data_IF_596162709299
#
_entry.id   IF_596162709299
#
_cell.length_a   1.000
_cell.length_b   1.000
_cell.length_c   1.000
_cell.angle_alpha   90.00
_cell.angle_beta   90.00
_cell.angle_gamma   90.00
#
_symmetry.space_group_name_H-M   'P 1'
#
loop_
_entity.id
_entity.type
_entity.pdbx_description
1 polymer ?
#
# COMPACT_ATOMS: atom_id res chain seq x y z
N UNK A 1 4.58 -9.42 1.40
CA UNK A 1 3.81 -10.92 2.13
C UNK A 1 4.83 -11.69 1.39
N UNK A 2 5.15 -12.46 0.20
CA UNK A 2 5.86 -13.53 -0.22
C UNK A 2 7.47 -12.81 0.63
N UNK A 3 8.00 -11.96 0.36
CA UNK A 3 9.25 -11.91 0.86
C UNK A 3 9.33 -11.60 1.91
N UNK A 4 8.30 -11.53 3.19
CA UNK A 4 8.16 -11.10 4.67
C UNK A 4 7.36 -12.59 5.03
N UNK A 5 7.88 -13.76 4.32
CA UNK A 5 7.19 -15.30 3.94
C UNK A 5 6.39 -15.26 4.91
N UNK A 6 5.25 -14.48 4.86
CA UNK A 6 3.88 -14.77 5.41
C UNK A 6 2.57 -15.67 4.37
N UNK A 7 3.66 -15.35 2.97
CA UNK A 7 2.84 -16.69 2.28
C UNK A 7 3.86 -17.48 1.27
N UNK A 8 3.67 -18.01 1.23
CA UNK A 8 4.82 -19.36 0.09
C UNK A 8 5.07 -19.25 -1.97
N UNK A 9 3.57 -18.71 -2.06
CA UNK A 9 3.14 -18.43 -3.14
C UNK A 9 2.26 -17.28 -3.39
N UNK A 10 2.62 -16.51 -4.46
CA UNK A 10 1.67 -15.28 -4.74
C UNK A 10 0.50 -15.81 -5.90
N UNK A 11 -0.34 -14.88 -5.80
CA UNK A 11 -1.77 -15.31 -6.34
C UNK A 11 -1.95 -13.91 -7.22
N UNK A 12 -3.10 -13.97 -7.98
CA UNK A 12 -3.35 -13.14 -9.26
C UNK A 12 -4.99 -12.78 -9.22
N UNK A 13 -5.39 -11.44 -9.02
CA UNK A 13 -6.86 -11.08 -9.48
C UNK A 13 -7.43 -11.90 -10.23
N UNK A 14 -6.79 -12.26 -11.79
CA UNK A 14 -7.26 -12.02 -12.76
C UNK A 14 -6.68 -14.01 -12.97
N UNK A 15 -7.08 -14.80 -11.68
CA UNK A 15 -6.34 -16.26 -11.89
C UNK A 15 -7.62 -16.66 -12.97
N UNK A 16 -7.11 -18.21 -13.75
CA UNK A 16 -7.58 -18.91 -14.20
C UNK A 16 -8.67 -19.74 -13.38
N UNK A 17 -9.67 -20.77 -13.62
CA UNK A 17 -9.88 -21.56 -12.58
C UNK A 17 -9.41 -22.31 -11.78
N UNK A 18 -8.30 -22.45 -12.13
CA UNK A 18 -7.29 -23.18 -11.58
C UNK A 18 -5.85 -22.82 -10.69
N UNK A 19 -5.95 -21.19 -11.10
CA UNK A 19 -4.77 -20.52 -10.41
C UNK A 19 -4.89 -19.80 -9.04
N UNK A 20 -3.79 -19.86 -8.30
CA UNK A 20 -4.28 -19.15 -6.82
C UNK A 20 -4.85 -17.53 -7.26
N UNK A 21 -5.72 -17.00 -6.36
CA UNK A 21 -6.08 -16.21 -6.13
C UNK A 21 -5.38 -15.37 -5.54
N UNK A 22 -5.23 -13.96 -5.37
CA UNK A 22 -4.33 -12.99 -4.71
C UNK A 22 -4.95 -13.17 -3.06
N UNK A 23 -4.43 -12.79 -1.97
CA UNK A 23 -4.70 -13.10 -0.54
C UNK A 23 -5.76 -11.85 -0.44
N UNK A 24 -5.43 -10.78 -0.67
CA UNK A 24 -6.34 -9.69 -0.74
C UNK A 24 -7.85 -10.15 -1.23
N UNK A 25 -8.34 -10.74 -2.43
CA UNK A 25 -9.25 -11.20 -2.65
C UNK A 25 -9.95 -12.69 -2.17
N UNK A 26 -10.31 -12.23 -1.26
CA UNK A 26 -10.94 -13.59 -0.24
C UNK A 26 -12.20 -13.75 -0.34
N UNK A 27 -13.46 -12.30 -0.92
CA UNK A 27 -14.39 -12.96 -1.24
C UNK A 27 -15.20 -13.59 -2.53
N UNK A 28 -16.06 -14.32 -2.27
CA UNK A 28 -16.63 -15.15 -3.42
C UNK A 28 -16.90 -14.50 -4.63
N UNK A 29 -17.62 -12.80 -4.60
CA UNK A 29 -18.05 -12.48 -5.14
C UNK A 29 -16.31 -11.37 -6.19
N UNK A 30 -15.12 -11.63 -5.34
CA UNK A 30 -14.25 -11.03 -5.81
C UNK A 30 -13.84 -12.02 -6.71
N UNK A 31 -13.48 -13.35 -6.34
CA UNK A 31 -13.13 -14.41 -7.21
C UNK A 31 -13.91 -14.05 -8.86
N UNK A 32 -15.18 -14.59 -8.54
CA UNK A 32 -16.19 -14.66 -9.64
C UNK A 32 -15.82 -12.82 -10.70
N UNK A 33 -15.81 -11.97 -9.94
CA UNK A 33 -15.67 -10.92 -11.05
C UNK A 33 -14.54 -10.59 -11.54
N UNK A 34 -13.09 -11.12 -11.06
CA UNK A 34 -12.08 -11.29 -10.87
C UNK A 34 -11.31 -9.49 -10.57
N UNK A 35 -12.14 -8.76 -9.54
CA UNK A 35 -11.75 -7.53 -9.29
C UNK A 35 -12.19 -7.66 -8.01
N UNK A 36 -11.19 -6.53 -7.30
CA UNK A 36 -11.42 -6.17 -5.79
C UNK A 36 -12.21 -5.43 -5.25
N UNK A 37 -13.38 -5.32 -4.61
CA UNK A 37 -14.47 -5.00 -4.17
C UNK A 37 -14.58 -4.37 -3.14
N UNK A 38 -14.20 -4.63 -1.96
CA UNK A 38 -13.74 -4.12 -0.66
C UNK A 38 -12.38 -3.91 -0.22
N UNK A 39 -11.83 -2.98 0.31
CA UNK A 39 -10.13 -2.95 0.66
C UNK A 39 -10.32 -4.03 1.79
N UNK A 40 -9.13 -4.40 1.41
CA UNK A 40 -8.34 -5.33 2.34
C UNK A 40 -7.05 -5.09 3.67
N UNK A 41 -7.30 -5.83 4.99
CA UNK A 41 -5.95 -5.40 5.90
C UNK A 41 -5.14 -6.57 5.76
N UNK A 42 -4.25 -6.47 5.55
CA UNK A 42 -3.09 -7.47 5.53
C UNK A 42 -1.56 -7.01 5.95
N UNK A 43 -1.18 -7.70 7.51
CA UNK A 43 -0.42 -7.72 8.52
C UNK A 43 0.63 -8.61 7.97
N UNK A 44 2.47 -8.03 7.56
CA UNK A 44 3.46 -8.86 7.82
C UNK A 44 4.57 -8.22 8.22
N UNK A 45 5.80 -8.92 8.89
CA UNK A 45 6.85 -8.75 9.25
C UNK A 45 8.03 -8.82 8.24
N UNK A 46 8.45 -7.75 8.08
CA UNK A 46 10.09 -7.59 6.97
C UNK A 46 11.28 -7.04 7.48
N UNK A 47 12.14 -7.11 7.43
CA UNK A 47 13.78 -6.23 8.00
C UNK A 47 13.12 -6.11 9.27
N UNK A 48 12.58 -6.12 10.21
CA UNK A 48 12.42 -5.55 11.30
C UNK A 48 10.92 -4.84 11.61
N UNK A 49 10.97 -4.45 10.31
CA UNK A 49 9.43 -3.53 10.29
C UNK A 49 8.47 -4.23 10.27
N UNK A 50 7.13 -3.78 10.81
CA UNK A 50 5.84 -4.37 11.19
C UNK A 50 5.05 -3.32 10.06
N UNK A 51 4.49 -4.06 8.70
CA UNK A 51 4.00 -3.47 7.68
C UNK A 51 2.39 -3.97 7.37
N UNK A 52 1.47 -2.67 7.42
CA UNK A 52 0.10 -2.98 7.42
C UNK A 52 0.17 -2.47 6.22
N UNK A 53 -0.53 -3.49 5.17
CA UNK A 53 -1.03 -3.37 4.02
C UNK A 53 -2.59 -2.84 3.69
N UNK A 54 -3.06 -1.95 3.58
CA UNK A 54 -4.16 -1.20 2.87
C UNK A 54 -4.51 -1.55 1.74
N UNK A 55 -4.67 -3.02 1.06
CA UNK A 55 -4.98 -3.18 -0.39
C UNK A 55 -6.55 -2.42 -0.76
N UNK A 56 -6.52 -1.16 -1.55
CA UNK A 56 -7.65 -1.12 -2.06
C UNK A 56 -8.28 -1.32 -3.50
N UNK A 57 -9.38 -1.63 -3.66
CA UNK A 57 -10.18 -1.74 -4.67
C UNK A 57 -9.68 -0.68 -6.21
N UNK A 58 -9.42 -0.25 -7.46
CA UNK A 58 -9.34 -0.32 -7.92
C UNK A 58 -10.12 0.82 -8.61
N UNK A 59 -11.77 0.24 -8.67
CA UNK A 59 -12.63 0.23 -9.35
C UNK A 59 -13.83 1.31 -8.81
N UNK A 60 -13.82 2.52 -9.68
CA UNK A 60 -14.88 3.43 -9.66
C UNK A 60 -15.54 3.51 -8.19
N UNK A 61 -16.53 2.20 -8.88
CA UNK A 61 -17.88 1.83 -8.26
C UNK A 61 -17.28 1.83 -6.52
N UNK A 62 -15.96 1.43 -5.86
CA UNK A 62 -15.73 1.23 -4.52
C UNK A 62 -14.77 2.39 -4.01
N UNK A 63 -15.02 3.83 -4.66
CA UNK A 63 -13.90 4.88 -4.19
C UNK A 63 -14.39 5.55 -2.84
N UNK A 64 -15.77 5.11 -2.14
CA UNK A 64 -16.18 5.27 -0.84
C UNK A 64 -14.77 4.58 0.22
N UNK A 65 -15.13 3.10 -0.18
CA UNK A 65 -14.54 1.98 0.92
C UNK A 65 -12.69 2.83 1.53
N UNK A 66 -12.28 3.03 -0.20
CA UNK A 66 -10.98 3.94 -0.71
C UNK A 66 -10.42 4.85 -0.11
N UNK A 67 -11.40 5.72 0.38
CA UNK A 67 -11.41 7.07 0.88
C UNK A 67 -11.13 6.66 2.03
N UNK A 68 -12.25 6.12 3.24
CA UNK A 68 -12.42 5.53 4.62
C UNK A 68 -10.96 4.69 4.72
N UNK A 69 -10.59 4.09 4.05
CA UNK A 69 -9.04 3.30 4.09
C UNK A 69 -7.72 4.29 3.67
N UNK A 70 -7.62 5.20 3.23
CA UNK A 70 -6.17 6.44 3.13
C UNK A 70 -6.45 6.74 4.47
N UNK A 71 -7.59 7.08 5.46
CA UNK A 71 -7.56 7.54 6.17
C UNK A 71 -6.95 7.06 7.43
N UNK A 72 -6.41 5.70 7.09
CA UNK A 72 -5.57 4.71 7.76
C UNK A 72 -4.10 4.78 7.61
N UNK A 73 -3.58 5.15 6.55
CA UNK A 73 -2.86 4.81 5.65
C UNK A 73 -1.82 6.18 6.51
N UNK A 74 -0.23 6.21 6.20
CA UNK A 74 0.43 6.95 6.48
C UNK A 74 1.15 7.57 5.43
N UNK A 75 1.19 6.49 4.39
CA UNK A 75 2.16 6.55 2.92
C UNK A 75 1.20 5.63 2.12
N UNK A 76 1.13 6.14 0.72
CA UNK A 76 0.14 5.71 -0.36
C UNK A 76 1.84 4.76 -1.38
N UNK A 77 1.42 4.15 -1.81
CA UNK A 77 1.38 3.63 -3.26
C UNK A 77 0.74 3.30 -4.52
N UNK A 78 0.82 4.72 -5.30
CA UNK A 78 0.05 4.42 -6.33
C UNK A 78 0.80 3.80 -7.54
N UNK A 79 -0.31 2.67 -8.02
CA UNK A 79 0.10 1.68 -8.79
C UNK A 79 -0.46 2.31 -10.04
N UNK A 80 0.64 2.52 -11.27
CA UNK A 80 0.43 2.92 -12.72
C UNK A 80 -0.16 1.57 -13.58
N UNK A 81 -0.54 1.34 -14.35
CA UNK A 81 -0.58 0.47 -15.74
C UNK A 81 0.68 0.87 -16.57
N UNK A 82 1.71 0.21 -16.79
CA UNK A 82 3.00 0.93 -17.51
C UNK A 82 2.51 1.17 -19.32
N UNK A 83 0.93 0.12 -19.62
CA UNK A 83 0.45 0.49 -21.41
C UNK A 83 -0.45 1.83 -20.67
N UNK A 84 -0.49 2.12 -19.91
CA UNK A 84 -1.97 3.07 -20.25
C UNK A 84 -1.39 4.34 -19.65
N UNK A 85 -0.80 4.42 -18.36
CA UNK A 85 -0.45 5.73 -17.65
C UNK A 85 -1.33 6.24 -16.67
N UNK A 86 -1.64 7.30 -16.61
CA UNK A 86 -2.74 7.60 -15.11
C UNK A 86 -4.08 7.36 -16.06
N UNK A 87 -4.64 7.34 -15.19
CA UNK A 87 -6.40 6.82 -15.21
C UNK A 87 -6.89 7.78 -14.67
N UNK A 88 -8.12 7.81 -15.32
CA UNK A 88 -8.98 9.27 -13.94
C UNK A 88 -9.08 8.90 -12.65
N UNK A 89 -9.29 7.48 -12.14
CA UNK A 89 -9.32 6.86 -10.76
C UNK A 89 -8.24 7.78 -10.25
N UNK A 90 -6.83 7.15 -10.92
CA UNK A 90 -5.63 7.56 -9.90
C UNK A 90 -5.51 9.21 -9.78
N UNK A 91 -6.39 10.12 -10.54
CA UNK A 91 -6.30 11.25 -10.37
C UNK A 91 -7.61 11.46 -9.60
N UNK A 92 -8.77 10.96 -9.06
CA UNK A 92 -9.14 11.45 -8.10
C UNK A 92 -8.60 10.51 -6.64
N UNK A 93 -8.17 9.87 -6.70
CA UNK A 93 -7.24 9.05 -5.45
C UNK A 93 -6.03 9.81 -5.38
N UNK A 94 -5.13 10.21 -6.12
CA UNK A 94 -4.19 11.24 -5.88
C UNK A 94 -4.77 12.64 -5.03
N UNK A 95 -5.80 13.20 -5.63
CA UNK A 95 -6.21 14.64 -5.11
C UNK A 95 -6.88 13.74 -3.37
N UNK A 96 -7.07 12.95 -3.48
CA UNK A 96 -7.53 12.33 -1.83
C UNK A 96 -6.43 12.61 -1.05
N UNK A 97 -5.20 11.95 -1.24
CA UNK A 97 -3.42 11.87 -0.84
C UNK A 97 -3.00 12.95 -0.15
N UNK A 98 -3.12 14.10 -1.58
CA UNK A 98 -2.55 15.49 -1.69
C UNK A 98 -3.16 16.40 -0.48
N UNK A 99 -4.71 16.39 -0.56
CA UNK A 99 -5.26 17.29 0.81
C UNK A 99 -5.68 16.44 1.91
N UNK A 100 -4.78 15.36 2.22
CA UNK A 100 -4.12 14.94 3.48
C UNK A 100 -2.77 14.56 3.88
N UNK A 101 -2.12 15.46 2.82
CA UNK A 101 -0.91 15.56 3.16
C UNK A 101 0.02 13.96 3.19
N UNK A 102 -0.74 12.93 2.37
CA UNK A 102 -0.24 11.80 2.32
C UNK A 102 0.79 11.62 1.62
N UNK A 103 2.01 11.18 1.92
CA UNK A 103 3.33 11.21 0.94
C UNK A 103 3.04 9.75 -0.24
N UNK A 104 2.91 10.17 -1.96
CA UNK A 104 2.92 9.02 -2.65
C UNK A 104 4.44 8.65 -3.08
N UNK A 105 4.45 7.11 -3.16
CA UNK A 105 5.28 6.53 -3.84
C UNK A 105 4.64 5.99 -5.14
N UNK A 106 5.48 6.18 -6.40
CA UNK A 106 5.08 5.53 -7.32
C UNK A 106 5.43 4.48 -7.79
N UNK A 107 4.15 3.38 -8.28
CA UNK A 107 5.05 2.18 -8.82
C UNK A 107 4.05 1.94 -10.44
N UNK A 108 5.00 1.65 -10.77
CA UNK A 108 4.52 1.51 -12.34
C UNK A 108 4.80 -0.09 -13.27
N UNK A 109 3.54 -0.39 -12.83
CA UNK A 109 3.60 -1.62 -13.09
C UNK A 109 3.09 -2.67 -14.55
N UNK A 110 3.30 -3.84 -14.56
CA UNK A 110 2.96 -4.70 -15.52
C UNK A 110 4.21 -4.56 -16.97
N UNK A 111 5.38 -3.94 -16.47
CA UNK A 111 6.39 -4.08 -17.40
C UNK A 111 6.67 -5.24 -18.14
N UNK A 112 6.36 -6.27 -17.44
CA UNK A 112 5.74 -7.73 -18.61
C UNK A 112 5.11 -7.44 -20.04
N UNK A 113 4.35 -6.50 -20.54
CA UNK A 113 3.66 -6.52 -21.33
C UNK A 113 4.44 -5.14 -21.60
N UNK A 114 3.87 -4.76 -23.00
CA UNK A 114 4.11 -3.64 -24.04
C UNK A 114 3.85 -2.55 -23.23
N UNK A 115 4.56 -1.44 -22.61
CA UNK A 115 4.74 -0.43 -22.18
C UNK A 115 4.82 0.82 -22.96
N UNK A 116 4.02 2.06 -22.33
CA UNK A 116 4.83 3.36 -22.99
C UNK A 116 6.13 3.48 -22.81
N UNK A 117 6.91 4.23 -23.48
CA UNK A 117 7.96 4.79 -22.85
C UNK A 117 8.34 5.40 -21.72
N UNK A 118 8.98 5.03 -21.28
CA UNK A 118 9.49 5.48 -19.75
C UNK A 118 9.66 6.60 -19.29
N UNK A 119 10.21 7.95 -20.26
CA UNK A 119 10.10 9.29 -19.91
C UNK A 119 8.39 9.41 -19.88
N UNK A 120 7.78 9.09 -21.00
CA UNK A 120 6.54 9.72 -21.70
C UNK A 120 5.37 8.83 -20.57
N UNK A 121 5.90 8.48 -19.90
CA UNK A 121 4.99 7.81 -18.09
C UNK A 121 5.72 8.86 -16.96
N UNK A 122 6.89 9.14 -16.67
CA UNK A 122 6.90 10.19 -16.29
C UNK A 122 6.23 11.75 -16.67
N UNK A 123 6.56 11.82 -17.73
CA UNK A 123 5.99 13.12 -17.96
C UNK A 123 4.58 13.53 -17.99
N UNK A 124 3.49 12.21 -17.86
CA UNK A 124 2.21 11.96 -17.61
C UNK A 124 1.76 12.05 -16.30
N UNK A 125 2.90 11.58 -15.75
CA UNK A 125 2.35 11.62 -13.73
C UNK A 125 2.75 13.54 -13.60
N UNK A 126 3.65 13.85 -14.58
CA UNK A 126 3.77 15.20 -14.09
C UNK A 126 2.67 16.57 -14.33
N UNK A 127 2.61 16.10 -15.83
CA UNK A 127 1.70 16.86 -16.40
C UNK A 127 0.45 16.47 -16.07
N UNK A 128 -0.20 15.29 -15.74
CA UNK A 128 -1.56 15.34 -14.96
C UNK A 128 -1.97 15.13 -13.90
N UNK A 129 -0.89 14.84 -12.87
CA UNK A 129 -1.24 14.95 -11.45
C UNK A 129 -0.49 16.50 -10.76
N UNK A 130 0.98 16.87 -11.86
CA UNK A 130 1.36 18.23 -11.10
C UNK A 130 1.76 18.04 -9.77
N UNK A 131 3.18 16.72 -10.34
CA UNK A 131 3.83 16.12 -9.02
C UNK A 131 5.38 15.70 -9.67
N UNK A 132 6.28 16.09 -9.22
CA UNK A 132 7.74 16.31 -9.58
C UNK A 132 7.80 15.09 -9.31
N UNK A 133 8.74 13.90 -10.19
CA UNK A 133 9.04 12.61 -10.01
C UNK A 133 10.33 12.17 -10.05
N UNK A 134 10.71 11.41 -9.52
CA UNK A 134 12.08 10.83 -9.04
C UNK A 134 12.02 9.41 -9.49
N UNK A 135 12.96 9.33 -10.73
CA UNK A 135 12.72 7.43 -10.90
C UNK A 135 14.41 7.07 -10.05
N UNK A 136 13.76 6.10 -8.96
CA UNK A 136 14.19 5.74 -8.03
C UNK A 136 15.13 4.25 -9.10
N UNK A 137 14.52 3.34 -9.80
CA UNK A 137 15.68 2.51 -10.69
C UNK A 137 14.73 3.04 -12.29
N UNK A 138 15.28 2.26 -12.83
CA UNK A 138 15.27 2.31 -14.62
C UNK A 138 14.78 0.87 -15.22
N UNK A 139 13.67 0.79 -16.25
CA UNK A 139 13.31 -0.69 -16.90
C UNK A 139 14.15 -0.84 -17.64
N UNK A 140 14.73 -2.05 -17.91
CA UNK A 140 15.69 -2.53 -19.39
C UNK A 140 14.66 -3.28 -19.74
N UNK A 141 14.42 -2.42 -20.92
CA UNK A 141 13.44 -3.14 -21.94
C UNK A 141 11.98 -3.14 -21.10
N UNK A 142 10.97 -3.65 -22.02
CA UNK A 142 9.16 -3.68 -21.66
C UNK A 142 8.84 -4.83 -22.40
N UNK A 143 7.93 -5.55 -21.99
CA UNK A 143 7.00 -7.06 -22.53
C UNK A 143 7.74 -8.51 -22.06
N UNK A 144 7.75 -8.48 -23.12
CA UNK A 144 9.06 -10.05 -22.98
C UNK A 144 10.13 -9.74 -22.88
N UNK A 145 11.18 -8.25 -23.56
CA UNK A 145 12.04 -8.14 -23.03
C UNK A 145 12.65 -7.23 -22.00
N UNK A 146 11.60 -7.13 -20.84
CA UNK A 146 11.73 -6.74 -19.52
C UNK A 146 13.25 -7.74 -18.80
N UNK A 147 14.18 -7.50 -19.13
CA UNK A 147 15.21 -8.36 -18.31
C UNK A 147 15.42 -7.75 -16.75
N UNK A 148 15.29 -6.49 -16.54
CA UNK A 148 15.86 -6.41 -14.92
C UNK A 148 15.48 -4.76 -14.98
N UNK A 149 16.02 -3.82 -13.71
CA UNK A 149 16.28 -2.76 -13.61
C UNK A 149 17.80 -1.93 -13.54
N UNK A 150 17.65 -0.87 -13.61
CA UNK A 150 19.00 0.11 -12.48
C UNK A 150 18.45 0.71 -11.82
N UNK A 151 19.08 0.34 -10.92
CA UNK A 151 19.35 1.23 -9.38
C UNK A 151 19.73 2.72 -9.63
N UNK A 152 19.50 3.19 -9.23
CA UNK A 152 19.96 4.55 -9.91
C UNK A 152 20.81 5.07 -8.18
N UNK A 153 20.42 4.67 -7.05
CA UNK A 153 21.30 4.75 -5.88
C UNK A 153 22.40 4.09 -5.54
N UNK A 154 21.85 2.28 -5.81
CA UNK A 154 23.12 1.94 -5.95
C UNK A 154 24.06 1.61 -6.78
N UNK A 155 23.61 2.15 -8.15
CA UNK A 155 24.39 2.41 -9.50
C UNK A 155 24.45 0.72 -9.77
N UNK A 156 23.52 0.11 -9.54
CA UNK A 156 23.35 -1.47 -9.70
C UNK A 156 23.04 -1.83 -11.09
N UNK A 157 22.82 -2.86 -11.65
CA UNK A 157 21.84 -3.51 -12.70
C UNK A 157 21.44 -4.78 -11.91
N UNK A 158 20.05 -4.94 -11.89
CA UNK A 158 19.27 -5.89 -11.38
C UNK A 158 18.53 -6.81 -11.92
N UNK A 159 19.46 -7.87 -12.92
CA UNK A 159 18.80 -8.52 -13.89
C UNK A 159 18.10 -9.91 -13.10
N UNK A 160 16.89 -9.73 -14.07
CA UNK A 160 16.19 -10.72 -13.49
C UNK A 160 15.68 -12.17 -14.09
N UNK A 161 15.86 -13.63 -13.99
CA UNK A 161 15.83 -14.84 -14.42
C UNK A 161 13.95 -14.96 -14.48
N UNK A 162 13.32 -15.22 -15.29
CA UNK A 162 12.43 -15.58 -15.63
C UNK A 162 11.95 -16.78 -14.93
N UNK A 163 11.06 -17.05 -14.05
CA UNK A 163 10.00 -17.69 -13.54
C UNK A 163 8.72 -17.67 -13.32
N UNK A 164 7.90 -18.64 -13.02
CA UNK A 164 6.30 -18.81 -12.93
C UNK A 164 5.46 -17.47 -12.08
N UNK A 165 6.49 -16.68 -11.78
CA UNK A 165 5.91 -14.91 -10.84
C UNK A 165 5.40 -15.82 -9.47
N UNK A 166 5.31 -17.03 -9.13
CA UNK A 166 5.12 -17.23 -7.57
C UNK A 166 5.57 -17.34 -6.50
N UNK A 167 7.14 -17.33 -6.83
CA UNK A 167 8.22 -17.06 -5.86
C UNK A 167 8.55 -15.87 -6.14
N UNK A 168 10.19 -16.17 -5.23
CA UNK A 168 11.37 -15.06 -4.73
C UNK A 168 11.83 -15.32 -6.45
N UNK A 169 12.43 -14.48 -6.94
CA UNK A 169 13.06 -14.34 -8.19
C UNK A 169 14.50 -14.10 -7.67
N UNK A 170 15.05 -14.94 -8.31
CA UNK A 170 16.76 -15.04 -8.79
C UNK A 170 16.76 -13.24 -9.37
N UNK A 171 17.76 -12.87 -8.67
CA UNK A 171 18.03 -11.17 -9.22
C UNK A 171 20.21 -11.79 -9.71
N UNK A 172 20.40 -11.36 -10.47
CA UNK A 172 22.15 -11.16 -10.42
C UNK A 172 21.67 -9.41 -10.95
N UNK A 173 23.01 -9.35 -9.79
CA UNK A 173 23.88 -8.16 -9.60
C UNK A 173 24.82 -7.92 -10.67
N UNK A 174 24.97 -6.72 -11.24
CA UNK A 174 26.20 -6.36 -12.07
C UNK A 174 25.98 -4.55 -12.37
N UNK A 175 27.37 -4.34 -12.68
CA UNK A 175 27.66 -3.09 -12.63
C UNK A 175 27.82 -2.54 -14.03
N UNK A 176 27.64 -1.20 -14.28
CA UNK A 176 27.83 -0.79 -15.82
C UNK A 176 28.83 -1.29 -16.56
N UNK A 177 30.24 -1.55 -15.68
CA UNK A 177 30.98 -1.92 -16.50
C UNK A 177 31.54 -3.23 -16.27
N UNK A 178 30.31 -4.14 -16.06
CA UNK A 178 30.58 -5.39 -15.88
C UNK A 178 30.78 -6.49 -16.80
N UNK A 179 31.79 -6.90 -17.46
CA UNK A 179 31.91 -7.61 -18.84
C UNK A 179 30.68 -8.72 -19.09
N UNK A 180 30.28 -8.95 -18.74
CA UNK A 180 29.00 -10.14 -18.28
C UNK A 180 27.62 -9.19 -18.81
N UNK A 181 27.69 -7.77 -18.97
CA UNK A 181 26.61 -7.12 -18.97
C UNK A 181 25.83 -7.47 -19.89
N UNK A 182 26.69 -7.42 -21.29
CA UNK A 182 25.61 -7.57 -22.82
C UNK A 182 25.72 -8.37 -22.87
N UNK A 183 26.54 -9.82 -22.66
CA UNK A 183 25.67 -11.43 -22.19
C UNK A 183 24.45 -11.63 -21.86
N UNK A 184 24.04 -10.66 -20.45
CA UNK A 184 22.84 -10.79 -19.38
C UNK A 184 21.42 -9.93 -20.18
N UNK A 185 22.17 -8.90 -20.75
CA UNK A 185 20.47 -7.63 -21.47
C UNK A 185 20.51 -7.60 -22.92
N UNK A 186 21.75 -7.98 -23.11
CA UNK A 186 21.69 -7.76 -24.84
C UNK A 186 22.36 -6.32 -25.17
N UNK A 187 22.86 -6.59 -26.20
CA UNK A 187 23.50 -5.23 -27.03
C UNK A 187 23.13 -3.89 -27.33
N UNK A 188 21.42 -4.17 -27.45
CA UNK A 188 20.58 -2.74 -28.22
C UNK A 188 20.13 -2.13 -26.30
N UNK A 189 19.87 -3.37 -25.48
CA UNK A 189 19.12 -2.69 -24.16
C UNK A 189 20.56 -1.83 -23.56
N UNK A 190 21.85 -2.49 -23.86
CA UNK A 190 23.32 -2.13 -23.00
C UNK A 190 23.31 -0.77 -23.25
N UNK A 191 22.96 -0.39 -24.61
CA UNK A 191 23.15 1.10 -25.75
C UNK A 191 22.49 1.82 -25.12
N UNK A 192 20.89 1.61 -25.14
CA UNK A 192 19.73 2.04 -24.74
C UNK A 192 19.74 2.88 -23.41
N UNK A 193 20.05 1.64 -22.42
CA UNK A 193 20.38 1.89 -20.73
C UNK A 193 21.16 3.46 -20.82
N UNK A 194 22.70 3.13 -20.99
CA UNK A 194 23.56 4.10 -21.16
C UNK A 194 23.41 5.24 -21.55
N UNK A 195 22.28 5.45 -23.05
CA UNK A 195 21.74 6.69 -22.91
C UNK A 195 20.70 7.22 -22.20
N UNK A 196 20.11 6.58 -22.11
CA UNK A 196 19.19 6.71 -21.14
C UNK A 196 19.32 7.23 -19.75
N UNK A 197 20.40 6.85 -19.27
CA UNK A 197 20.86 6.92 -17.33
C UNK A 197 21.27 8.45 -18.13
N UNK A 198 22.23 8.80 -19.17
CA UNK A 198 22.95 10.13 -19.80
C UNK A 198 21.96 11.12 -19.17
N UNK A 199 20.95 11.14 -20.24
CA UNK A 199 19.56 11.53 -19.80
C UNK A 199 19.21 11.98 -18.67
N UNK A 200 18.94 11.28 -17.61
CA UNK A 200 18.20 11.44 -17.08
C UNK A 200 19.17 12.15 -15.45
N UNK A 201 20.41 11.76 -15.61
CA UNK A 201 21.42 12.36 -14.72
C UNK A 201 21.86 13.92 -15.23
N UNK A 202 21.42 14.13 -16.36
CA UNK A 202 21.64 15.50 -17.14
C UNK A 202 20.35 16.29 -17.11
N UNK A 203 18.94 15.72 -16.62
CA UNK A 203 17.99 16.64 -16.99
C UNK A 203 17.48 16.30 -15.45
N UNK A 204 17.34 15.20 -14.44
CA UNK A 204 16.13 14.79 -13.99
C UNK A 204 16.45 15.72 -12.69
N UNK A 205 15.34 15.54 -11.93
CA UNK A 205 15.43 16.39 -10.35
C UNK A 205 16.17 15.66 -9.52
N UNK A 206 16.89 16.35 -8.36
CA UNK A 206 17.32 15.51 -7.46
C UNK A 206 15.99 15.20 -6.40
N UNK A 207 17.23 13.64 -5.96
CA UNK A 207 16.46 12.92 -4.90
C UNK A 207 15.99 13.66 -3.60
N UNK A 208 14.69 14.28 -3.30
CA UNK A 208 14.35 14.85 -2.06
C UNK A 208 13.30 14.22 -0.55
N UNK A 209 13.62 14.05 -0.04
CA UNK A 209 13.03 13.08 0.95
C UNK A 209 12.10 13.82 1.61
N UNK A 210 12.70 15.33 1.63
CA UNK A 210 11.52 16.37 2.29
C UNK A 210 10.22 16.69 1.19
N UNK A 211 11.33 16.99 0.50
CA UNK A 211 9.92 17.09 -1.00
C UNK A 211 8.93 15.52 -1.22
N UNK A 212 9.36 14.59 -0.73
CA UNK A 212 8.83 13.42 -0.80
C UNK A 212 7.53 13.35 0.60
N UNK A 213 8.16 13.68 1.44
CA UNK A 213 7.31 13.79 3.19
C UNK A 213 6.08 15.13 2.73
N UNK A 214 6.37 16.30 1.96
CA UNK A 214 5.61 17.06 1.81
C UNK A 214 4.17 17.01 0.52
N UNK A 215 4.33 16.10 -0.43
CA UNK A 215 4.03 15.51 -1.58
C UNK A 215 4.23 16.34 -2.87
N UNK A 216 5.23 16.99 -2.95
CA UNK A 216 5.72 17.72 -4.02
C UNK A 216 6.60 16.97 -4.82
N UNK A 217 7.19 15.54 -4.46
CA UNK A 217 7.95 15.05 -5.75
C UNK A 217 7.35 13.24 -4.92
N UNK A 218 6.95 12.64 -6.15
CA UNK A 218 7.46 11.26 -5.71
C UNK A 218 8.24 10.40 -6.76
N UNK A 219 8.91 9.54 -5.96
CA UNK A 219 10.03 8.27 -5.96
C UNK A 219 8.82 7.22 -6.81
N UNK A 220 9.51 7.28 -7.93
CA UNK A 220 9.21 6.15 -9.49
C UNK A 220 10.03 4.83 -9.27
N UNK A 221 9.34 3.86 -9.75
CA UNK A 221 9.70 2.28 -9.46
C UNK A 221 8.62 2.08 -10.42
N UNK A 222 9.66 1.26 -11.24
CA UNK A 222 9.17 0.32 -12.73
C UNK A 222 9.39 -0.97 -12.07
N UNK A 223 8.66 -2.21 -12.65
CA UNK A 223 8.42 -3.37 -12.08
C UNK A 223 7.42 -4.41 -12.95
N UNK A 224 7.35 -5.60 -12.32
CA UNK A 224 5.93 -6.15 -12.74
C UNK A 224 5.51 -6.94 -11.46
N UNK A 225 4.01 -7.01 -10.92
CA UNK A 225 4.23 -7.83 -9.69
C UNK A 225 3.55 -8.89 -10.12
N UNK A 226 3.51 -9.52 -11.45
CA UNK A 226 2.58 -10.61 -11.99
C UNK A 226 4.32 -11.68 -12.12
N UNK A 227 5.61 -11.25 -12.46
CA UNK A 227 7.18 -11.83 -12.56
C UNK A 227 7.37 -11.75 -11.55
N UNK A 228 7.03 -10.95 -10.16
CA UNK A 228 7.54 -10.33 -8.96
C UNK A 228 9.19 -9.47 -9.74
N UNK A 229 9.48 -8.69 -10.23
CA UNK A 229 10.05 -8.36 -11.52
C UNK A 229 10.30 -6.86 -10.76
N UNK A 230 11.18 -6.57 -9.85
CA UNK A 230 11.63 -4.99 -9.21
C UNK A 230 10.66 -5.09 -8.17
N UNK A 231 9.87 -6.03 -7.41
CA UNK A 231 9.27 -5.83 -6.37
C UNK A 231 9.98 -5.97 -4.85
N UNK A 232 10.69 -6.49 -4.89
CA UNK A 232 11.76 -6.60 -3.70
C UNK A 232 12.55 -5.56 -3.58
N UNK A 233 13.37 -5.24 -4.62
CA UNK A 233 14.12 -3.68 -4.59
C UNK A 233 13.32 -2.48 -4.10
N UNK A 234 12.27 -2.52 -4.63
CA UNK A 234 11.32 -1.70 -4.14
C UNK A 234 10.45 -1.57 -2.94
N UNK A 235 10.29 -2.58 -2.30
CA UNK A 235 10.28 -2.99 -1.01
C UNK A 235 11.21 -2.57 0.35
N UNK A 236 12.45 -2.91 -0.58
CA UNK A 236 13.67 -2.39 0.40
C UNK A 236 13.68 -1.00 0.60
N UNK A 237 13.69 0.09 -0.66
CA UNK A 237 13.83 1.32 -0.65
C UNK A 237 12.32 2.28 -0.10
N UNK A 238 11.25 1.46 -0.58
CA UNK A 238 10.13 2.06 0.22
C UNK A 238 10.16 2.02 1.87
N UNK A 239 10.49 0.70 2.38
CA UNK A 239 10.99 1.12 3.99
C UNK A 239 11.90 2.33 4.66
N UNK A 240 12.56 2.98 3.56
CA UNK A 240 13.77 4.01 3.84
C UNK A 240 12.89 5.23 3.80
N UNK A 241 11.83 5.14 2.71
CA UNK A 241 10.94 6.45 1.95
C UNK A 241 9.76 6.84 2.78
N UNK A 242 9.24 5.65 3.11
CA UNK A 242 8.03 5.75 4.10
C UNK A 242 8.47 6.19 5.34
N UNK A 243 6.87 7.07 6.28
CA UNK A 243 6.98 7.73 7.10
C UNK A 243 6.72 6.92 8.36
N UNK A 244 7.12 6.92 9.90
CA UNK A 244 6.93 6.18 10.99
C UNK A 244 4.80 7.30 10.80
N UNK A 245 4.66 6.23 11.54
CA UNK A 245 2.94 6.65 12.14
C UNK A 245 2.81 8.29 12.20
N UNK A 246 2.03 9.08 11.53
CA UNK A 246 1.61 10.31 11.49
C UNK A 246 0.88 10.91 12.52
N UNK A 247 1.01 11.70 13.03
CA UNK A 247 0.26 12.52 13.95
C UNK A 247 -0.80 12.92 13.37
N UNK A 248 -2.32 13.03 14.50
CA UNK A 248 -3.28 13.06 14.05
C UNK A 248 -4.07 14.27 14.81
N UNK A 249 -4.97 14.95 13.79
CA UNK A 249 -5.37 16.17 14.81
C UNK A 249 -7.17 15.40 14.96
N UNK A 250 -7.20 16.08 16.37
CA UNK A 250 -8.35 16.02 17.47
C UNK A 250 -9.06 17.25 17.60
N UNK A 251 -10.20 17.62 19.03
CA UNK A 251 -10.50 18.35 19.36
C UNK A 251 -9.91 18.93 20.59
N UNK A 252 -8.74 18.45 20.62
CA UNK A 252 -7.55 18.93 21.83
C UNK A 252 -6.42 19.39 21.15
N UNK A 253 -6.48 19.22 19.96
CA UNK A 253 -4.90 19.07 19.17
C UNK A 253 -4.83 18.04 19.08
N UNK A 254 -3.38 17.91 18.35
CA UNK A 254 -2.74 17.38 17.27
C UNK A 254 -2.27 16.36 18.38
N UNK A 255 -2.85 14.85 18.28
CA UNK A 255 -1.98 13.71 18.75
C UNK A 255 -1.05 13.20 18.27
N UNK A 256 0.29 13.06 18.85
CA UNK A 256 1.74 12.01 18.59
C UNK A 256 1.37 10.85 18.70
N UNK A 257 1.52 10.16 17.49
CA UNK A 257 1.97 9.04 17.83
C UNK A 257 2.81 8.18 18.60
N UNK A 258 3.60 8.89 19.49
CA UNK A 258 4.85 8.67 20.54
C UNK A 258 4.15 9.03 22.19
N UNK A 259 2.90 9.60 22.04
CA UNK A 259 2.15 9.69 23.67
C UNK A 259 1.90 7.85 23.57
N UNK A 260 2.38 8.15 25.33
CA UNK A 260 1.83 6.64 25.99
C UNK A 260 0.70 6.36 26.19
N UNK A 261 -0.27 7.20 25.85
CA UNK A 261 -1.77 7.29 25.82
C UNK A 261 -2.56 6.15 24.71
N UNK A 262 -2.97 5.29 25.14
CA UNK A 262 -3.82 4.12 23.73
C UNK A 262 -4.92 5.35 22.98
N UNK A 263 -4.95 5.29 21.76
CA UNK A 263 -5.84 6.31 20.94
C UNK A 263 -5.77 4.93 19.53
N UNK A 264 -7.12 4.80 18.83
CA UNK A 264 -7.53 4.84 17.61
C UNK A 264 -8.52 4.92 17.69
N UNK A 265 -9.10 5.34 16.09
CA UNK A 265 -10.08 5.37 15.47
C UNK A 265 -10.48 4.33 14.45
N UNK A 266 -12.26 3.77 14.53
CA UNK A 266 -12.77 3.13 13.59
C UNK A 266 -12.56 3.95 12.00
N UNK A 267 -11.98 3.43 11.26
CA UNK A 267 -12.11 3.36 9.59
C UNK A 267 -13.39 2.77 8.66
N UNK A 268 -12.63 1.40 9.17
CA UNK A 268 -13.70 0.29 8.47
C UNK A 268 -15.04 -0.68 9.35
N UNK A 269 -16.24 -1.12 8.79
CA UNK A 269 -16.47 -2.29 9.86
C UNK A 269 -17.38 -2.79 8.53
N UNK A 270 -16.72 -4.28 8.47
CA UNK A 270 -17.12 -5.40 8.25
C UNK A 270 -17.56 -6.51 8.48
N UNK A 271 -19.53 -6.55 7.80
CA UNK A 271 -20.22 -7.74 8.12
C UNK A 271 -19.80 -8.84 7.12
N UNK A 272 -20.22 -10.30 7.88
CA UNK A 272 -20.49 -11.67 7.63
C UNK A 272 -19.32 -11.85 6.73
N UNK A 273 -17.91 -11.77 7.83
CA UNK A 273 -16.83 -12.37 7.36
C UNK A 273 -16.80 -13.65 6.77
N UNK A 274 -17.51 -14.94 8.00
CA UNK A 274 -18.11 -15.57 7.96
C UNK A 274 -18.99 -15.95 7.97
N UNK A 275 -19.31 -17.30 6.38
CA UNK A 275 -20.87 -17.21 6.01
C UNK A 275 -21.41 -17.89 7.55
N UNK A 276 -20.57 -18.41 8.24
CA UNK A 276 -21.64 -19.50 8.85
C UNK A 276 -21.79 -19.13 10.35
N UNK A 277 -21.48 -17.87 10.45
CA UNK A 277 -21.68 -16.89 11.80
C UNK A 277 -21.94 -15.43 11.28
N UNK A 278 -22.81 -14.97 11.61
CA UNK A 278 -23.25 -13.35 11.66
C UNK A 278 -22.00 -12.39 12.60
N UNK A 279 -20.72 -12.36 12.19
CA UNK A 279 -19.60 -11.66 12.51
C UNK A 279 -19.88 -10.16 12.06
N UNK A 280 -19.56 -9.34 12.38
CA UNK A 280 -19.49 -7.83 11.97
C UNK A 280 -17.84 -7.48 12.93
N UNK A 281 -17.34 -7.20 12.54
CA UNK A 281 -15.83 -6.84 12.69
C UNK A 281 -15.41 -5.09 12.16
N UNK A 282 -15.22 -4.48 13.72
CA UNK A 282 -14.26 -2.53 13.59
C UNK A 282 -13.01 -3.01 13.25
N UNK A 283 -12.57 -2.37 11.99
CA UNK A 283 -10.76 -2.23 11.88
C UNK A 283 -11.02 -0.83 12.50
N UNK A 284 -9.85 -0.98 13.39
CA UNK A 284 -9.58 0.36 13.97
C UNK A 284 -8.14 0.47 13.37
N UNK A 285 -7.72 2.06 12.99
CA UNK A 285 -6.17 2.12 13.23
C UNK A 285 -5.63 3.22 14.74
N UNK A 286 -4.56 2.46 15.36
CA UNK A 286 -4.11 2.50 16.64
C UNK A 286 -3.25 4.04 15.95
N UNK A 287 -3.41 4.86 16.69
CA UNK A 287 -2.98 6.69 16.77
C UNK A 287 -1.89 6.70 17.50
N UNK A 288 -1.98 6.22 18.49
CA UNK A 288 -1.02 6.49 19.68
C UNK A 288 -1.17 5.54 20.88
N UNK A 289 0.62 5.68 21.46
CA UNK A 289 0.50 4.38 22.64
C UNK A 289 0.36 2.69 21.97
N UNK A 290 -0.19 2.41 23.13
CA UNK A 290 0.25 0.89 23.20
C UNK A 290 -1.27 0.38 23.44
N UNK A 291 -2.16 -0.62 22.44
CA UNK A 291 -2.91 -1.54 23.12
C UNK A 291 -2.41 -2.85 23.48
N UNK A 292 -3.13 -2.91 24.21
CA UNK A 292 -2.57 -4.43 25.38
C UNK A 292 -4.78 -5.36 25.58
N UNK A 293 -4.08 -6.78 25.31
CA UNK A 293 -5.64 -7.23 25.25
C UNK A 293 -5.99 -7.37 26.75
N UNK A 294 -7.73 -7.00 26.56
CA UNK A 294 -8.29 -7.19 28.03
C UNK A 294 -7.95 -5.68 28.70
N UNK A 295 -7.12 -4.83 27.91
CA UNK A 295 -7.30 -3.43 28.58
C UNK A 295 -8.90 -2.59 28.48
N UNK A 296 -9.65 -2.18 29.57
CA UNK A 296 -10.59 -0.73 29.56
C UNK A 296 -10.02 0.51 28.29
N UNK A 297 -10.56 0.19 27.56
CA UNK A 297 -10.61 2.02 26.75
C UNK A 297 -12.49 2.28 27.06
N UNK A 298 -11.88 3.89 26.71
CA UNK A 298 -13.24 4.67 26.59
C UNK A 298 -13.88 4.79 24.71
N UNK A 299 -14.69 4.71 24.36
CA UNK A 299 -15.25 5.18 23.29
C UNK A 299 -16.05 6.05 23.40
N UNK A 300 -15.76 7.11 22.92
CA UNK A 300 -15.97 8.71 22.97
C UNK A 300 -17.41 9.01 22.64
N UNK A 301 -18.44 8.73 21.29
CA UNK A 301 -19.39 8.57 20.74
C UNK A 301 -20.37 7.95 21.80
N UNK A 302 -20.22 7.00 21.82
CA UNK A 302 -21.10 5.90 22.48
C UNK A 302 -20.92 6.36 24.42
N UNK A 303 -19.99 7.08 24.66
CA UNK A 303 -19.97 7.88 26.48
C UNK A 303 -19.72 6.98 27.09
N UNK A 304 -19.05 5.64 27.04
CA UNK A 304 -19.07 4.59 28.00
C UNK A 304 -17.55 3.71 28.12
N UNK A 305 -17.06 3.17 28.63
CA UNK A 305 -15.96 2.04 29.15
C UNK A 305 -16.18 1.03 28.54
N UNK A 306 -15.52 0.42 27.97
CA UNK A 306 -15.73 -0.73 27.51
C UNK A 306 -14.24 -1.81 26.67
N UNK A 307 -14.38 -3.02 27.07
CA UNK A 307 -13.09 -4.21 26.86
C UNK A 307 -13.69 -4.55 25.30
N UNK A 308 -12.75 -4.44 24.43
CA UNK A 308 -12.60 -5.02 23.11
C UNK A 308 -12.24 -6.54 23.07
N UNK A 309 -13.44 -7.14 22.25
CA UNK A 309 -13.53 -8.50 22.71
C UNK A 309 -12.52 -8.97 21.24
N UNK A 310 -11.87 -10.24 21.78
CA UNK A 310 -11.44 -10.62 20.53
C UNK A 310 -10.44 -9.93 19.65
N UNK A 311 -9.46 -8.91 19.68
CA UNK A 311 -8.93 -8.29 19.09
C UNK A 311 -7.75 -9.08 18.19
N UNK A 312 -7.93 -9.13 16.88
CA UNK A 312 -7.49 -9.76 15.88
C UNK A 312 -6.46 -8.94 14.74
N UNK A 313 -5.74 -9.34 14.29
CA UNK A 313 -4.65 -9.35 13.29
C UNK A 313 -4.90 -9.95 12.09
N UNK A 314 -4.32 -9.58 10.80
CA UNK A 314 -4.95 -10.33 9.80
C UNK A 314 -3.36 -10.32 9.15
N UNK A 315 -3.07 -11.58 9.47
CA UNK A 315 -1.52 -12.17 8.95
C UNK A 315 -2.11 -12.98 7.39
N UNK A 316 -2.09 -12.74 6.44
CA UNK A 316 -2.28 -13.47 5.43
C UNK A 316 -3.77 -14.11 5.39
N UNK A 317 -4.08 -15.47 5.00
CA UNK A 317 -5.08 -16.06 4.84
C UNK A 317 -5.29 -16.16 6.77
N UNK A 318 -4.48 -15.90 8.07
CA UNK A 318 -4.52 -16.49 9.51
C UNK A 318 -5.25 -15.01 9.96
N UNK A 319 -6.19 -15.33 10.64
CA UNK A 319 -6.35 -14.57 11.74
C UNK A 319 -5.74 -14.83 13.26
N UNK A 320 -4.82 -13.76 13.84
CA UNK A 320 -4.34 -14.13 15.05
C UNK A 320 -4.66 -13.13 16.12
N UNK A 321 -4.77 -13.60 17.39
CA UNK A 321 -5.41 -13.08 18.56
C UNK A 321 -4.02 -12.15 18.78
N UNK A 322 -4.26 -10.58 19.01
CA UNK A 322 -3.69 -9.96 19.10
C UNK A 322 -3.15 -9.81 20.66
N UNK A 323 -1.95 -9.72 21.26
CA UNK A 323 -2.00 -9.42 22.45
C UNK A 323 -1.22 -8.02 22.74
N UNK A 324 -1.15 -7.31 22.12
CA UNK A 324 -0.23 -6.15 22.04
C UNK A 324 -0.15 -5.60 20.55
N UNK A 325 -0.34 -4.28 20.53
CA UNK A 325 -0.13 -3.69 19.18
C UNK A 325 0.12 -1.72 19.46
N UNK A 326 0.44 -1.21 18.55
CA UNK A 326 0.99 -0.47 18.89
C UNK A 326 0.73 0.82 18.11
N UNK A 327 1.02 2.46 17.54
CA UNK A 327 0.81 2.96 17.05
C UNK A 327 1.29 2.91 15.57
N UNK A 328 0.47 3.26 14.70
CA UNK A 328 0.76 2.46 13.10
C UNK A 328 -0.30 1.39 13.13
N UNK A 329 -0.64 0.46 13.99
CA UNK A 329 -1.38 -1.05 13.27
C UNK A 329 -2.73 -0.85 13.42
N UNK A 330 -2.79 -1.69 12.59
CA UNK A 330 -4.58 -1.90 12.77
C UNK A 330 -4.88 -3.47 12.97
N UNK A 331 -6.02 -3.46 13.86
CA UNK A 331 -6.56 -4.29 14.54
C UNK A 331 -8.15 -4.24 14.08
N UNK A 332 -8.71 -5.74 14.22
CA UNK A 332 -9.71 -5.94 13.83
C UNK A 332 -10.45 -6.59 15.19
N UNK A 333 -11.84 -5.52 15.85
CA UNK A 333 -12.37 -6.36 16.69
C UNK A 333 -13.62 -6.89 16.32
N UNK A 334 -14.24 -7.54 17.40
CA UNK A 334 -15.62 -7.96 17.36
C UNK A 334 -16.81 -7.03 17.56
N UNK A 335 -17.48 -6.16 17.12
CA UNK A 335 -18.63 -5.24 16.50
C UNK A 335 -19.88 -6.01 16.94
N UNK A 336 -20.24 -5.84 18.51
CA UNK A 336 -21.76 -6.24 18.67
C UNK A 336 -22.85 -5.47 17.85
N UNK A 337 -22.25 -4.21 17.31
CA UNK A 337 -23.55 -3.50 16.22
C UNK A 337 -22.92 -2.04 17.71
N UNK A 338 -22.11 -1.90 18.28
CA UNK A 338 -21.90 -0.70 18.61
C UNK A 338 -21.05 0.58 18.09
N UNK A 339 -20.22 0.15 17.31
CA UNK A 339 -18.87 1.10 16.36
C UNK A 339 -19.86 1.72 15.33
N UNK A 340 -19.53 3.02 15.19
CA UNK A 340 -19.55 3.38 13.36
C UNK A 340 -18.63 3.72 13.21
N UNK A 341 -18.46 3.82 12.03
CA UNK A 341 -17.31 4.52 11.13
C UNK A 341 -16.96 6.49 11.22
N UNK A 342 -16.09 6.19 11.91
CA UNK A 342 -15.01 7.69 12.38
C UNK A 342 -15.42 7.53 14.14
N UNK A 343 -15.64 6.75 14.63
CA UNK A 343 -15.99 6.44 16.28
C UNK A 343 -14.24 6.43 16.97
N UNK A 344 -14.15 6.85 17.74
CA UNK A 344 -12.79 7.06 18.74
C UNK A 344 -12.76 6.67 19.96
N UNK A 345 -11.43 5.57 20.26
CA UNK A 345 -11.47 4.88 21.41
C UNK A 345 -9.76 5.59 22.18
N UNK A 346 -9.95 5.67 23.09
CA UNK A 346 -9.33 6.27 23.88
C UNK A 346 -9.01 5.84 25.21
N UNK A 347 -8.07 6.20 25.86
CA UNK A 347 -7.42 5.90 27.58
C UNK A 347 -8.33 6.52 28.14
N UNK A 348 -9.14 5.51 29.23
CA UNK A 348 -9.95 6.74 29.68
C UNK A 348 -9.42 7.50 30.86
N UNK A 349 -8.17 7.63 30.75
CA UNK A 349 -7.52 9.04 31.24
C UNK A 349 -7.13 10.32 30.38
N UNK A 350 -7.51 9.86 29.16
CA UNK A 350 -7.09 11.08 28.23
C UNK A 350 -7.81 10.85 27.12
N UNK A 351 -9.31 11.26 27.14
CA UNK A 351 -10.22 12.09 26.29
C UNK A 351 -10.34 12.75 25.36
N UNK A 352 -10.94 12.24 23.84
CA UNK A 352 -10.60 13.13 22.92
C UNK A 352 -11.32 12.53 21.60
N UNK A 353 -11.82 13.30 20.29
CA UNK A 353 -12.30 12.69 19.44
C UNK A 353 -11.49 13.51 18.56
N UNK A 354 -11.04 12.14 17.29
CA UNK A 354 -10.21 12.33 16.11
C UNK A 354 -11.48 13.60 15.29
N UNK A 355 -10.77 13.97 14.49
CA UNK A 355 -11.44 15.32 13.96
C UNK A 355 -10.94 14.65 11.70
N UNK A 356 -11.92 14.99 10.95
CA UNK A 356 -11.44 14.97 9.64
C UNK A 356 -12.01 13.50 9.28
N UNK A 357 -12.10 12.61 9.59
CA UNK A 357 -12.91 11.44 9.06
C UNK A 357 -14.02 11.66 8.87
N UNK A 358 -14.04 11.17 7.06
CA UNK A 358 -15.23 11.39 6.50
C UNK A 358 -16.82 10.41 7.08
N UNK A 359 -17.24 11.21 7.49
CA UNK A 359 -18.72 9.96 7.47
C UNK A 359 -19.69 10.78 5.56
N UNK A 360 -19.86 9.53 5.40
CA UNK A 360 -20.68 9.71 4.40
C UNK A 360 -22.42 9.51 4.60
N UNK A 361 -22.73 10.81 4.11
CA UNK A 361 -24.31 10.17 3.93
C UNK A 361 -25.18 9.17 3.65
N UNK A 362 -25.82 8.09 3.62
CA UNK A 362 -26.37 6.66 3.44
C UNK A 362 -27.48 7.80 2.03
N UNK A 363 -26.52 6.65 0.62
CA UNK A 363 -27.44 6.88 -0.44
C UNK A 363 -29.09 5.81 -1.01
N UNK A 364 -28.71 5.41 -0.08
CA UNK A 364 -29.98 4.19 -0.23
C UNK A 364 -30.49 3.78 1.37
N UNK A 365 -31.70 4.17 1.19
CA UNK A 365 -32.71 4.01 2.65
C UNK A 365 -33.75 2.64 2.41
N UNK A 366 -33.58 1.48 2.50
CA UNK A 366 -34.81 0.18 2.69
C UNK A 366 -34.96 -0.18 4.17
N UNK A 367 -36.58 -0.04 4.27
CA UNK A 367 -37.12 -0.74 5.38
C UNK A 367 -37.30 -1.97 4.91
N UNK A 368 -36.89 -2.92 6.41
CA UNK A 368 -36.84 -4.24 6.53
C UNK A 368 -37.61 -4.72 7.85
#
# INVERSE_FOLDING_TARGET
MLYGGAINLAGSVKGKRTAKHAVSDWMEIEKQRGISVTSSVLQFKYNGYCINILDTPGHEDFSEDTYRTLMAADSAVMVIDGSKGVEKQTIKLFKVCVMRNIPIITFINKMDRDAKNSFDLLEDIENVLGIHTYPVNWPIGSGKEFKGVYDRNSKKILAFTANNGQKEVEKKELTLDDPALEDTIGYYHKQDLFDEIELLDGAGDEFDLEAVRNGQLTPVFFGSALTNFGVEPFLEHFLQMTTSPLARNSNIGEIDPFDDKFSAFVFKIQANMNKAHRDRIAFMRICSGKFTKGEEVFHMQGGKKLKLAQPQQFMAENREIVEEAYAGDIIGVFDPGIFSIGDTLCSPSKKFKFEGIPTFAPEHFAYF
#
